data_IF_522757346261
#
_entry.id   IF_522757346261
#
_cell.length_a   1.000
_cell.length_b   1.000
_cell.length_c   1.000
_cell.angle_alpha   90.00
_cell.angle_beta   90.00
_cell.angle_gamma   90.00
#
_symmetry.space_group_name_H-M   'P 1'
#
loop_
_entity.id
_entity.type
_entity.pdbx_description
1 polymer ?
#
# COMPACT_ATOMS: atom_id res chain seq x y z
N UNK A 1 10.39 -13.11 -1.99
CA UNK A 1 9.75 -12.02 -2.59
C UNK A 1 10.49 -12.03 -4.15
N UNK A 2 10.07 -11.73 -4.87
CA UNK A 2 10.02 -11.53 -6.61
C UNK A 2 11.26 -10.03 -6.49
N UNK A 3 12.39 -10.03 -6.65
CA UNK A 3 13.09 -9.13 -7.29
C UNK A 3 12.33 -8.19 -8.31
N UNK A 4 11.99 -7.23 -7.94
CA UNK A 4 11.47 -5.98 -9.39
C UNK A 4 12.65 -5.48 -9.88
N UNK A 5 12.36 -5.22 -11.41
CA UNK A 5 13.43 -4.14 -11.90
C UNK A 5 13.43 -2.88 -11.88
N UNK A 6 13.62 -2.33 -11.65
CA UNK A 6 13.93 -0.91 -11.32
C UNK A 6 12.82 -0.11 -13.01
N UNK A 7 12.21 0.86 -12.36
CA UNK A 7 11.06 1.02 -13.10
C UNK A 7 9.93 0.48 -13.44
N UNK A 8 9.79 -1.12 -12.91
CA UNK A 8 8.58 -1.91 -12.92
C UNK A 8 7.80 -1.72 -11.57
N UNK A 9 6.44 -2.07 -11.72
CA UNK A 9 5.40 -2.30 -11.14
C UNK A 9 5.95 -3.59 -10.10
N UNK A 10 5.93 -4.17 -8.51
CA UNK A 10 5.52 -4.55 -7.81
C UNK A 10 4.60 -5.50 -7.93
N UNK A 11 4.36 -6.89 -7.11
CA UNK A 11 3.38 -7.46 -7.14
C UNK A 11 2.74 -7.10 -5.99
N UNK A 12 1.39 -7.51 -5.85
CA UNK A 12 0.45 -6.82 -4.84
C UNK A 12 0.89 -7.66 -3.40
N UNK A 13 1.27 -6.34 -2.22
CA UNK A 13 1.33 -7.32 -1.25
C UNK A 13 0.57 -6.82 -0.48
N UNK A 14 0.04 -8.51 0.12
CA UNK A 14 -0.83 -8.59 1.32
C UNK A 14 -0.64 -8.11 2.32
N UNK A 15 -1.18 -7.10 3.34
CA UNK A 15 -0.87 -6.73 4.66
C UNK A 15 -1.22 -8.05 5.44
N UNK A 16 -0.29 -8.21 6.33
CA UNK A 16 0.10 -9.33 7.34
C UNK A 16 0.24 -9.52 8.69
N UNK A 17 -0.58 -7.73 8.85
CA UNK A 17 -0.32 -7.39 10.34
C UNK A 17 -1.43 -7.75 11.34
N UNK A 18 -1.42 -7.21 12.68
CA UNK A 18 -2.58 -6.94 13.03
C UNK A 18 -4.06 -6.64 12.14
N UNK A 19 -4.92 -7.14 12.69
CA UNK A 19 -6.04 -7.28 12.26
C UNK A 19 -6.99 -5.32 12.53
N UNK A 20 -7.34 -4.70 11.55
CA UNK A 20 -7.15 -3.07 11.31
C UNK A 20 -8.75 -3.29 11.83
N UNK A 21 -8.77 -1.95 12.82
CA UNK A 21 -10.35 -1.82 13.25
C UNK A 21 -10.70 -1.06 11.89
N UNK A 22 -12.29 -1.92 11.94
CA UNK A 22 -13.29 -1.33 11.31
C UNK A 22 -14.15 -0.11 12.17
N UNK A 23 -13.26 1.28 12.49
CA UNK A 23 -14.19 2.05 13.32
C UNK A 23 -14.19 3.48 12.77
N UNK A 24 -13.65 3.05 11.05
CA UNK A 24 -13.21 4.47 10.10
C UNK A 24 -11.65 5.32 10.18
N UNK A 25 -11.27 4.78 11.30
CA UNK A 25 -9.65 4.50 11.69
C UNK A 25 -8.80 4.89 9.86
N UNK A 26 -8.03 6.37 10.30
CA UNK A 26 -7.35 6.62 8.89
C UNK A 26 -5.68 5.90 9.07
N UNK A 27 -5.17 4.87 8.53
CA UNK A 27 -3.90 4.15 8.51
C UNK A 27 -3.32 4.64 7.46
N UNK A 28 -1.87 4.92 7.58
CA UNK A 28 -0.69 5.93 6.88
C UNK A 28 0.00 4.30 6.71
N UNK A 29 0.71 4.71 5.61
CA UNK A 29 1.68 3.46 5.23
C UNK A 29 2.63 4.29 4.28
N UNK A 30 4.05 3.98 4.39
CA UNK A 30 5.24 4.06 3.49
C UNK A 30 6.14 2.92 3.43
N UNK A 31 6.28 2.65 2.25
CA UNK A 31 7.29 1.76 1.37
C UNK A 31 8.68 2.25 1.14
N UNK A 32 9.73 1.10 1.46
CA UNK A 32 10.80 1.21 0.40
C UNK A 32 11.56 0.37 -0.11
N UNK A 33 12.33 0.24 -0.70
CA UNK A 33 13.33 -1.33 -1.27
C UNK A 33 14.47 -1.18 -0.69
N UNK A 34 15.33 -1.93 -0.75
CA UNK A 34 16.69 -2.69 -1.11
C UNK A 34 17.19 -3.34 -1.83
N UNK A 35 18.29 -3.01 -2.91
CA UNK A 35 18.81 -3.65 -4.16
C UNK A 35 19.78 -4.60 -4.02
N UNK A 36 19.96 -5.42 -4.75
CA UNK A 36 20.98 -6.60 -4.91
C UNK A 36 22.20 -6.44 -4.21
N UNK A 37 22.92 -4.86 -3.85
CA UNK A 37 24.27 -4.73 -3.12
C UNK A 37 24.09 -4.30 -1.30
N UNK A 38 22.71 -4.77 -1.41
CA UNK A 38 22.10 -4.71 0.20
C UNK A 38 21.76 -3.41 0.64
N UNK A 39 21.96 -2.14 -0.46
CA UNK A 39 21.65 -0.86 0.05
C UNK A 39 20.32 0.14 -0.23
N UNK A 40 19.85 0.31 1.06
CA UNK A 40 18.50 1.05 1.20
C UNK A 40 18.24 2.45 0.00
N UNK A 41 17.15 2.00 -0.21
CA UNK A 41 16.30 3.27 -1.43
C UNK A 41 15.91 4.02 -0.11
N UNK A 42 15.16 4.97 -0.78
CA UNK A 42 14.74 6.30 -0.31
C UNK A 42 13.33 5.80 -0.13
N UNK A 43 12.33 6.53 1.04
CA UNK A 43 10.88 6.18 1.23
C UNK A 43 9.91 6.78 0.47
N UNK A 44 8.88 5.97 -0.15
CA UNK A 44 7.88 6.40 -0.86
C UNK A 44 7.14 7.98 -0.27
N UNK A 45 6.64 8.29 -1.28
CA UNK A 45 5.51 9.24 -0.62
C UNK A 45 4.95 8.67 0.62
N UNK A 46 3.96 9.49 1.72
CA UNK A 46 3.00 9.22 2.38
C UNK A 46 1.57 8.76 1.99
N UNK A 47 0.97 6.95 1.86
CA UNK A 47 -0.36 6.55 1.39
C UNK A 47 -1.13 6.46 2.82
N UNK A 48 -2.05 6.58 2.05
CA UNK A 48 -3.36 6.50 3.15
C UNK A 48 -4.48 5.95 2.62
N UNK A 49 -5.16 4.92 3.79
CA UNK A 49 -6.43 4.77 3.91
C UNK A 49 -7.17 4.43 4.60
N UNK A 50 -8.75 4.62 4.26
CA UNK A 50 -9.22 4.44 6.01
C UNK A 50 -10.62 3.47 5.81
N UNK A 51 -10.34 2.79 7.06
CA UNK A 51 -11.50 1.82 7.19
C UNK A 51 -12.85 2.03 7.19
N UNK A 52 -13.47 1.28 6.97
CA UNK A 52 -14.87 1.51 7.11
C UNK A 52 -15.20 1.66 8.47
N UNK A 53 -16.34 2.33 8.61
CA UNK A 53 -16.99 2.29 10.00
C UNK A 53 -18.54 1.48 10.28
N UNK A 54 -18.54 0.65 10.88
CA UNK A 54 -20.54 0.12 11.36
C UNK A 54 -21.02 1.31 11.31
N UNK A 55 -22.20 1.45 10.73
CA UNK A 55 -22.82 2.85 10.43
C UNK A 55 -22.64 3.75 9.79
N UNK A 56 -21.19 3.76 8.96
CA UNK A 56 -21.14 4.46 8.00
C UNK A 56 -22.55 4.42 6.58
N UNK A 57 -22.90 5.21 6.08
CA UNK A 57 -23.30 4.93 4.20
C UNK A 57 -22.68 4.21 3.64
N UNK A 58 -23.23 2.86 3.40
CA UNK A 58 -22.58 2.08 2.16
C UNK A 58 -21.30 3.13 1.10
N UNK A 59 -20.23 2.69 1.07
CA UNK A 59 -19.21 3.86 0.11
C UNK A 59 -20.09 2.96 -0.94
N UNK A 60 -19.90 4.83 -1.45
CA UNK A 60 -20.60 4.83 -2.89
C UNK A 60 -19.65 4.04 -4.15
N UNK A 61 -19.99 3.06 -4.52
CA UNK A 61 -19.50 1.96 -5.41
C UNK A 61 -18.66 2.43 -6.44
N UNK A 62 -17.46 3.58 -5.88
CA UNK A 62 -16.36 4.05 -6.68
C UNK A 62 -15.18 2.51 -7.33
N UNK A 63 -15.69 2.17 -8.48
CA UNK A 63 -15.19 1.14 -9.39
C UNK A 63 -13.43 1.01 -9.27
N UNK A 64 -13.43 0.60 -7.89
CA UNK A 64 -12.07 0.51 -7.28
C UNK A 64 -12.64 -0.96 -6.52
N UNK A 65 -12.97 -2.30 -6.62
CA UNK A 65 -12.98 -3.11 -5.98
C UNK A 65 -10.96 -2.98 -4.90
N UNK A 66 -11.41 -3.37 -3.64
CA UNK A 66 -10.42 -3.06 -2.70
C UNK A 66 -8.83 -4.17 -2.83
N UNK A 67 -8.45 -3.96 -3.86
CA UNK A 67 -7.21 -4.44 -4.12
C UNK A 67 -6.20 -3.31 -3.44
N UNK A 68 -5.50 -3.42 -2.34
CA UNK A 68 -4.47 -2.39 -1.95
C UNK A 68 -3.07 -2.56 -2.98
N UNK A 69 -3.13 -2.27 -4.22
CA UNK A 69 -2.49 -1.87 -5.29
C UNK A 69 -2.21 -0.86 -5.19
N UNK A 70 -0.38 -0.85 -4.50
CA UNK A 70 0.56 0.15 -4.70
C UNK A 70 1.26 -0.28 -5.74
N UNK A 71 1.20 0.72 -6.72
CA UNK A 71 2.03 0.77 -7.95
C UNK A 71 2.55 1.66 -7.40
N UNK A 72 4.21 1.81 -7.49
CA UNK A 72 5.50 3.11 -7.06
C UNK A 72 5.90 2.76 -8.64
N UNK A 73 6.22 3.41 -9.54
CA UNK A 73 7.69 3.36 -10.38
C UNK A 73 8.83 4.19 -9.56
N UNK A 74 9.80 3.86 -9.88
CA UNK A 74 10.98 4.34 -9.50
C UNK A 74 11.78 4.99 -10.12
N UNK A 75 11.74 6.28 -9.40
CA UNK A 75 12.45 7.63 -10.55
C UNK A 75 14.03 7.13 -9.52
N UNK A 76 15.11 7.53 -10.21
CA UNK A 76 16.33 7.42 -10.00
C UNK A 76 16.87 8.94 -10.65
#
# INVERSE_FOLDING_TARGET
>A
MSAVTEGNRCNDITYNGTALSLDGSTYYWKIKFWDDDNTEGEWSDSAQFTMSSPGAPPPTPSRRTYLFSVCFTFYY
#
